data_IF_722630122374
#
_entry.id   IF_722630122374
#
_cell.length_a   1.000
_cell.length_b   1.000
_cell.length_c   1.000
_cell.angle_alpha   90.00
_cell.angle_beta   90.00
_cell.angle_gamma   90.00
#
_symmetry.space_group_name_H-M   'P 1'
#
loop_
_entity.id
_entity.type
_entity.pdbx_description
1 polymer ?
#
# COMPACT_ATOMS: atom_id res chain seq x y z
N UNK A 1 28.46 1.55 29.59
CA UNK A 1 28.42 2.29 30.26
C UNK A 1 27.50 3.31 29.61
N UNK A 2 26.38 3.45 29.60
CA UNK A 2 25.52 4.43 29.20
C UNK A 2 26.05 6.25 29.48
N UNK A 3 26.51 6.71 28.86
CA UNK A 3 26.70 8.14 29.38
C UNK A 3 25.51 8.75 28.47
N UNK A 4 24.43 9.98 29.17
CA UNK A 4 23.84 10.33 28.92
C UNK A 4 24.43 11.43 28.25
N UNK A 5 24.30 12.30 26.89
CA UNK A 5 25.05 13.52 25.98
C UNK A 5 24.47 14.81 27.35
N UNK A 6 24.97 15.67 27.59
CA UNK A 6 24.38 17.04 27.95
C UNK A 6 23.83 17.83 26.86
N UNK A 7 22.88 18.34 27.03
CA UNK A 7 22.41 19.41 26.38
C UNK A 7 23.25 20.07 25.16
N UNK A 8 24.05 20.35 25.64
CA UNK A 8 26.05 20.80 24.55
C UNK A 8 25.59 19.78 23.14
N UNK A 9 25.13 18.97 23.00
CA UNK A 9 25.63 17.51 21.76
C UNK A 9 24.12 17.57 21.27
N UNK A 10 22.81 18.25 21.56
CA UNK A 10 21.64 18.30 21.14
C UNK A 10 21.56 18.97 19.79
N UNK A 11 22.41 19.51 19.26
CA UNK A 11 22.60 20.11 17.82
C UNK A 11 23.77 19.37 16.62
N UNK A 12 24.44 18.28 17.59
CA UNK A 12 25.12 17.51 16.80
C UNK A 12 23.87 17.10 15.89
N UNK A 13 24.88 17.03 14.45
CA UNK A 13 24.37 15.62 13.08
C UNK A 13 25.05 15.43 12.26
N UNK A 14 25.28 14.83 11.57
CA UNK A 14 26.29 14.56 10.76
C UNK A 14 27.26 13.49 11.20
N UNK A 15 28.42 13.71 10.05
CA UNK A 15 29.58 12.34 10.80
C UNK A 15 30.79 13.61 11.16
N UNK A 16 31.02 12.90 12.49
CA UNK A 16 32.89 13.27 13.05
C UNK A 16 34.02 11.83 12.80
N UNK A 17 34.42 12.21 12.04
CA UNK A 17 35.45 10.79 11.99
C UNK A 17 34.77 9.25 11.68
N UNK A 18 34.72 8.01 12.36
CA UNK A 18 34.18 7.48 12.27
C UNK A 18 33.10 7.33 13.02
N UNK A 19 32.26 8.21 13.36
CA UNK A 19 30.86 8.14 14.38
C UNK A 19 30.42 9.01 13.19
N UNK A 20 28.85 8.75 13.54
CA UNK A 20 27.65 9.54 12.28
C UNK A 20 26.91 9.53 14.01
N UNK A 21 26.75 10.75 14.14
CA UNK A 21 25.66 11.73 14.95
C UNK A 21 24.27 11.85 13.98
N UNK A 22 23.02 11.23 15.00
CA UNK A 22 21.96 11.81 14.28
C UNK A 22 20.81 11.81 15.66
N UNK A 23 19.96 12.58 14.98
CA UNK A 23 18.75 12.56 16.35
C UNK A 23 17.46 12.00 15.81
N UNK A 24 17.06 11.28 16.66
CA UNK A 24 15.72 10.84 16.70
C UNK A 24 15.14 10.69 17.40
N UNK A 25 13.92 10.94 17.32
CA UNK A 25 12.45 11.20 18.57
C UNK A 25 13.35 12.23 19.70
N UNK A 26 13.75 13.57 19.03
CA UNK A 26 14.56 14.13 20.58
C UNK A 26 15.51 13.44 21.57
N UNK A 27 16.15 12.37 20.71
CA UNK A 27 17.29 11.22 21.46
C UNK A 27 18.73 11.62 20.26
N UNK A 28 19.44 12.01 20.62
CA UNK A 28 21.27 11.98 19.87
C UNK A 28 21.55 10.60 20.53
N UNK A 29 21.59 9.77 19.26
CA UNK A 29 22.19 8.51 18.62
C UNK A 29 23.87 8.61 17.91
N UNK A 30 24.49 8.23 18.51
CA UNK A 30 25.91 8.34 17.84
C UNK A 30 26.57 6.35 17.66
N UNK A 31 26.22 6.49 16.35
CA UNK A 31 26.69 5.06 15.74
C UNK A 31 28.16 5.17 15.04
N UNK A 32 28.58 3.98 15.12
CA UNK A 32 29.73 3.62 14.23
C UNK A 32 29.51 3.48 12.56
N UNK A 33 30.11 4.33 11.75
CA UNK A 33 29.75 4.70 10.44
C UNK A 33 29.87 2.61 9.87
N UNK A 34 29.16 2.77 9.16
CA UNK A 34 28.63 1.46 8.47
C UNK A 34 30.11 1.66 7.38
N UNK A 35 30.73 0.43 7.66
CA UNK A 35 31.80 0.01 6.82
C UNK A 35 30.79 -1.24 5.38
N UNK A 36 30.95 -0.71 4.37
CA UNK A 36 30.05 -1.87 3.37
C UNK A 36 31.46 -2.59 2.46
N UNK A 37 31.91 -3.68 2.76
CA UNK A 37 32.91 -4.60 2.52
C UNK A 37 32.64 -5.31 1.37
N UNK A 38 31.04 -5.74 0.76
CA UNK A 38 30.26 -6.27 -0.25
C UNK A 38 29.57 -5.84 -1.65
N UNK A 39 29.57 -5.96 -2.56
CA UNK A 39 28.92 -5.52 -3.79
C UNK A 39 27.55 -5.71 -3.39
N UNK A 40 26.45 -4.63 -3.76
CA UNK A 40 25.25 -5.10 -3.30
C UNK A 40 24.36 -6.27 -4.23
N UNK A 41 24.22 -7.09 -3.24
CA UNK A 41 23.17 -8.33 -4.02
C UNK A 41 21.80 -7.62 -4.78
N UNK A 42 21.31 -8.03 -5.69
CA UNK A 42 20.60 -7.81 -6.81
C UNK A 42 19.02 -7.32 -5.67
N UNK A 43 18.97 -8.09 -4.57
CA UNK A 43 17.68 -7.78 -3.87
C UNK A 43 17.81 -6.61 -3.11
N UNK A 44 18.94 -6.21 -2.68
CA UNK A 44 19.60 -5.25 -2.39
C UNK A 44 19.23 -4.32 -3.06
N UNK A 45 19.40 -4.45 -4.38
CA UNK A 45 19.77 -3.02 -5.70
C UNK A 45 18.25 -2.74 -5.67
N UNK A 46 17.09 -3.50 -5.60
CA UNK A 46 15.84 -3.86 -5.92
C UNK A 46 14.92 -3.37 -5.09
N UNK A 47 15.38 -3.29 -3.38
CA UNK A 47 15.13 -3.04 -2.43
C UNK A 47 15.87 -1.12 -2.65
N UNK A 48 16.81 -0.70 -2.16
CA UNK A 48 17.08 0.51 -2.50
C UNK A 48 16.63 1.19 -4.11
N UNK A 49 16.18 1.21 -4.82
CA UNK A 49 15.63 1.17 -6.34
C UNK A 49 14.12 1.41 -5.39
N UNK A 50 13.23 0.33 -5.14
CA UNK A 50 11.98 0.56 -4.60
C UNK A 50 11.90 1.78 -3.26
N UNK A 51 12.83 1.84 -2.57
CA UNK A 51 13.17 3.46 -1.81
C UNK A 51 13.35 4.69 -2.25
N UNK A 52 13.84 4.55 -3.35
CA UNK A 52 14.44 5.65 -4.44
C UNK A 52 13.00 5.93 -5.16
N UNK A 53 11.68 4.99 -5.22
CA UNK A 53 10.76 5.21 -5.70
C UNK A 53 9.57 6.18 -4.47
N UNK A 54 9.85 4.99 -3.57
CA UNK A 54 9.01 5.93 -2.08
C UNK A 54 9.32 7.21 -1.90
N UNK A 55 10.81 7.56 -1.75
CA UNK A 55 11.10 8.80 -1.51
C UNK A 55 10.60 9.97 -2.53
N UNK A 56 10.45 9.21 -4.04
CA UNK A 56 9.92 10.26 -5.32
C UNK A 56 8.48 10.53 -4.90
N UNK A 57 7.16 9.58 -4.39
CA UNK A 57 6.12 9.82 -4.04
C UNK A 57 5.95 10.36 -2.79
N UNK A 58 6.61 10.34 -2.16
CA UNK A 58 6.64 11.02 -0.52
C UNK A 58 6.98 12.44 -1.19
N UNK A 59 7.97 12.80 -2.33
CA UNK A 59 8.07 14.20 -2.22
C UNK A 59 6.96 14.69 -3.26
N UNK A 60 6.44 13.99 -4.17
CA UNK A 60 5.12 14.20 -4.68
C UNK A 60 3.75 14.34 -3.58
N UNK A 61 3.79 13.91 -2.44
CA UNK A 61 2.62 14.48 -1.62
C UNK A 61 3.17 15.33 -0.53
N UNK A 62 4.20 15.49 -0.21
CA UNK A 62 4.56 17.03 0.57
C UNK A 62 4.20 18.45 -0.55
N UNK A 63 4.25 17.93 -1.97
CA UNK A 63 4.11 19.14 -2.57
C UNK A 63 2.44 19.43 -2.99
N UNK A 64 1.78 18.28 -2.60
CA UNK A 64 0.20 18.47 -2.72
C UNK A 64 -0.67 18.73 -1.40
N UNK A 65 -0.78 20.00 -0.80
CA UNK A 65 -1.50 20.10 -0.01
C UNK A 65 -2.94 19.08 0.56
N UNK A 66 -3.47 18.82 0.07
CA UNK A 66 -4.81 18.17 0.07
C UNK A 66 -4.65 16.80 0.54
N UNK A 67 -3.56 16.00 -0.32
CA UNK A 67 -2.68 14.66 0.19
C UNK A 67 -1.83 14.87 0.94
N UNK A 68 -0.65 15.99 1.54
CA UNK A 68 -0.22 16.09 2.87
C UNK A 68 -1.32 16.04 3.87
N UNK A 69 -2.21 17.11 4.08
CA UNK A 69 -2.74 16.91 5.31
C UNK A 69 -3.47 16.21 5.79
N UNK A 70 -3.49 14.51 5.11
CA UNK A 70 -4.54 13.34 5.55
C UNK A 70 -3.38 12.51 5.61
N UNK A 71 -2.14 12.81 5.23
CA UNK A 71 -0.63 11.95 5.80
C UNK A 71 -0.73 12.91 7.41
N UNK A 72 -0.63 14.19 7.49
CA UNK A 72 -0.12 14.48 8.36
C UNK A 72 -1.16 14.28 9.83
N UNK A 73 -2.72 14.85 9.74
CA UNK A 73 -3.38 13.97 10.57
C UNK A 73 -3.03 12.43 11.19
N UNK A 74 -2.34 11.64 10.29
CA UNK A 74 -2.25 10.35 10.35
C UNK A 74 -0.91 10.35 11.85
N UNK A 75 0.10 10.79 11.21
CA UNK A 75 1.53 11.38 11.32
C UNK A 75 1.27 11.38 12.82
N UNK A 76 0.34 12.82 12.99
CA UNK A 76 0.60 13.29 14.25
C UNK A 76 -0.36 12.18 15.37
N UNK A 77 -1.29 11.80 15.06
CA UNK A 77 -1.83 10.61 15.56
C UNK A 77 -1.17 9.67 16.00
N UNK A 78 -0.30 9.09 15.28
CA UNK A 78 0.72 8.14 15.67
C UNK A 78 2.22 8.78 15.96
N UNK A 79 2.35 9.36 16.06
CA UNK A 79 3.84 10.47 16.85
C UNK A 79 4.54 9.88 15.28
N UNK A 80 4.99 9.93 14.69
CA UNK A 80 5.37 9.96 13.46
C UNK A 80 5.55 10.64 12.59
N UNK A 81 7.19 10.70 12.01
CA UNK A 81 7.35 11.99 11.22
C UNK A 81 6.48 12.00 9.99
N UNK A 82 5.68 12.81 8.83
CA UNK A 82 4.99 12.32 8.23
C UNK A 82 5.25 12.06 6.82
N UNK A 83 6.79 12.22 6.55
CA UNK A 83 7.82 11.34 5.74
C UNK A 83 7.65 10.16 5.59
N UNK A 84 8.09 9.42 6.86
CA UNK A 84 8.67 8.45 7.51
C UNK A 84 6.62 7.53 7.18
N UNK A 85 5.47 8.44 7.72
CA UNK A 85 4.66 7.23 7.31
C UNK A 85 4.27 7.29 6.38
N UNK A 86 4.30 8.30 4.93
CA UNK A 86 4.41 7.80 3.54
C UNK A 86 5.04 7.52 2.78
N UNK A 87 6.27 7.17 3.57
CA UNK A 87 7.02 5.78 3.23
C UNK A 87 7.31 4.56 3.46
N UNK A 88 6.22 4.68 4.41
CA UNK A 88 6.08 3.10 5.19
C UNK A 88 4.43 2.84 4.43
N UNK A 89 3.63 3.72 4.06
CA UNK A 89 2.41 3.39 3.19
C UNK A 89 2.82 3.08 2.12
N UNK A 90 4.25 3.29 1.60
CA UNK A 90 4.38 3.07 0.00
C UNK A 90 4.80 1.69 -0.26
N UNK A 91 5.20 1.45 0.74
CA UNK A 91 5.65 -0.46 1.32
C UNK A 91 4.58 -1.16 1.71
N UNK A 92 3.23 -0.79 1.95
CA UNK A 92 2.14 -1.53 2.19
C UNK A 92 1.22 -1.37 1.51
N UNK A 93 1.15 -2.53 0.18
CA UNK A 93 0.18 -2.46 -0.31
C UNK A 93 -1.42 -3.06 0.28
N UNK A 94 -2.61 -2.73 -0.70
CA UNK A 94 -4.03 -2.72 -0.04
C UNK A 94 -4.13 -4.59 0.77
N UNK A 95 -4.56 -4.74 1.23
CA UNK A 95 -5.21 -6.23 1.68
C UNK A 95 -6.84 -6.59 1.17
N UNK A 96 -7.21 -7.62 0.30
CA UNK A 96 -8.16 -7.92 0.39
C UNK A 96 -8.52 -9.39 0.79
N UNK A 97 -9.72 -9.44 1.62
CA UNK A 97 -9.78 -9.75 2.91
C UNK A 97 -10.94 -10.78 2.74
N UNK A 98 -11.52 -10.60 1.22
CA UNK A 98 -12.72 -11.57 0.98
C UNK A 98 -13.55 -10.95 -0.49
N UNK A 99 -14.11 -12.14 -1.13
CA UNK A 99 -14.87 -12.17 -2.56
C UNK A 99 -16.16 -12.86 -1.86
N UNK A 100 -17.09 -11.81 -1.65
CA UNK A 100 -18.74 -12.48 -1.83
C UNK A 100 -19.44 -12.30 -2.93
N UNK A 101 -19.37 -13.80 -3.74
CA UNK A 101 -20.43 -13.93 -4.51
C UNK A 101 -21.94 -14.61 -4.30
N UNK A 102 -22.28 -14.73 -3.15
CA UNK A 102 -23.51 -15.16 -2.89
C UNK A 102 -24.46 -14.25 -3.55
N UNK A 103 -24.19 -13.17 -4.05
CA UNK A 103 -25.51 -12.26 -4.62
C UNK A 103 -25.31 -12.14 -6.47
N UNK A 104 -24.09 -13.29 -6.70
CA UNK A 104 -24.03 -13.15 -8.43
C UNK A 104 -24.28 -14.62 -8.44
N UNK A 105 -24.71 -14.85 -9.68
CA UNK A 105 -25.29 -16.20 -10.16
C UNK A 105 -24.94 -16.25 -11.88
N UNK A 106 -23.70 -15.58 -11.88
CA UNK A 106 -23.12 -15.32 -13.73
C UNK A 106 -24.28 -14.60 -13.95
N UNK A 107 -25.10 -14.18 -13.58
CA UNK A 107 -26.23 -13.50 -14.57
C UNK A 107 -25.83 -11.59 -14.63
N UNK A 108 -26.63 -10.80 -15.52
CA UNK A 108 -26.34 -9.73 -15.14
C UNK A 108 -27.34 -9.19 -14.19
N UNK A 109 -26.83 -8.01 -13.72
CA UNK A 109 -27.00 -6.99 -12.31
C UNK A 109 -27.23 -7.73 -10.97
N UNK A 110 -26.21 -8.95 -11.02
CA UNK A 110 -25.63 -9.75 -10.02
C UNK A 110 -24.99 -9.27 -9.33
N UNK A 111 -24.11 -8.91 -7.81
CA UNK A 111 -23.16 -7.92 -7.04
C UNK A 111 -22.58 -9.39 -6.97
N UNK A 112 -21.21 -8.74 -6.83
CA UNK A 112 -19.65 -9.11 -6.59
C UNK A 112 -19.55 -8.01 -5.20
N UNK A 113 -19.70 -8.51 -3.82
CA UNK A 113 -19.07 -7.33 -3.10
C UNK A 113 -17.53 -7.99 -2.65
N UNK A 114 -16.78 -7.50 -2.19
CA UNK A 114 -15.11 -7.46 -2.08
C UNK A 114 -15.45 -6.46 -0.49
N UNK A 115 -14.57 -7.55 0.27
CA UNK A 115 -13.59 -6.68 1.45
C UNK A 115 -12.24 -6.31 0.92
N UNK A 116 -11.84 -5.04 0.94
CA UNK A 116 -10.71 -4.61 1.13
C UNK A 116 -10.23 -3.47 1.65
N UNK A 117 -9.17 -3.61 2.48
CA UNK A 117 -8.86 -2.34 3.15
C UNK A 117 -7.27 -1.75 2.81
N UNK A 118 -7.02 -0.66 3.02
CA UNK A 118 -5.63 0.00 2.89
C UNK A 118 -5.60 1.10 4.10
N UNK A 119 -4.15 1.65 4.58
CA UNK A 119 -4.33 2.36 5.50
C UNK A 119 -4.44 4.06 5.30
N UNK A 120 -4.19 4.24 3.89
CA UNK A 120 -4.88 5.40 3.85
C UNK A 120 -5.81 5.51 1.94
N UNK A 121 -6.26 4.01 2.00
CA UNK A 121 -7.45 3.84 1.64
C UNK A 121 -7.10 3.55 0.14
N UNK A 122 -8.56 2.52 -0.78
CA UNK A 122 -8.01 2.15 -1.73
C UNK A 122 -8.60 3.07 -2.85
N UNK A 123 -7.87 3.36 -4.42
CA UNK A 123 -7.87 4.45 -5.06
C UNK A 123 -8.25 3.53 -6.06
N UNK A 124 -8.64 2.50 -6.78
CA UNK A 124 -9.14 1.57 -7.95
C UNK A 124 -9.35 0.51 -7.15
N UNK A 125 -10.24 0.10 -7.49
CA UNK A 125 -11.11 -1.84 -7.43
C UNK A 125 -11.50 -2.08 -8.68
N UNK A 126 -10.95 -2.98 -9.42
CA UNK A 126 -10.95 -3.51 -10.54
C UNK A 126 -11.62 -5.00 -10.44
N UNK A 127 -12.80 -5.36 -11.33
CA UNK A 127 -12.96 -6.63 -10.80
C UNK A 127 -13.33 -7.25 -12.65
N UNK A 128 -12.54 -8.57 -12.49
CA UNK A 128 -12.34 -9.39 -13.78
C UNK A 128 -12.94 -10.38 -13.98
N UNK A 129 -13.51 -10.92 -14.96
CA UNK A 129 -14.15 -12.17 -14.85
C UNK A 129 -13.72 -12.86 -15.95
N UNK A 130 -13.32 -13.78 -15.95
CA UNK A 130 -12.69 -15.04 -16.61
C UNK A 130 -13.41 -16.40 -16.92
N UNK A 131 -12.98 -17.25 -18.28
CA UNK A 131 -13.57 -18.44 -17.92
C UNK A 131 -12.53 -19.17 -17.05
N UNK A 132 -12.60 -20.52 -17.30
CA UNK A 132 -11.74 -21.15 -16.63
C UNK A 132 -10.80 -21.36 -17.20
N UNK A 133 -10.18 -21.29 -18.67
CA UNK A 133 -8.74 -20.93 -19.42
C UNK A 133 -8.58 -19.71 -19.54
N UNK A 134 -8.58 -18.87 -18.27
CA UNK A 134 -8.42 -17.15 -18.38
C UNK A 134 -8.99 -16.66 -19.48
N UNK A 135 -9.80 -16.64 -20.29
CA UNK A 135 -10.41 -15.58 -21.41
C UNK A 135 -10.99 -14.56 -20.45
N UNK A 136 -10.60 -13.44 -20.67
CA UNK A 136 -11.65 -12.11 -20.24
C UNK A 136 -12.94 -12.45 -20.48
N UNK A 137 -13.87 -12.57 -20.39
CA UNK A 137 -15.23 -12.50 -20.46
C UNK A 137 -15.83 -11.02 -19.84
N UNK A 138 -15.67 -10.69 -19.26
CA UNK A 138 -15.74 -9.14 -18.19
C UNK A 138 -14.84 -8.31 -17.48
N UNK A 139 -14.88 -7.30 -17.67
CA UNK A 139 -14.45 -6.68 -16.58
C UNK A 139 -14.98 -4.96 -16.43
N UNK A 140 -15.03 -4.36 -15.00
CA UNK A 140 -15.39 -3.13 -14.56
C UNK A 140 -15.29 -2.92 -13.42
N UNK A 141 -15.14 -1.69 -13.07
CA UNK A 141 -14.62 -0.92 -11.97
C UNK A 141 -16.04 -0.91 -11.02
N UNK A 142 -15.35 -1.43 -9.66
CA UNK A 142 -16.45 -1.64 -8.43
C UNK A 142 -16.12 -0.35 -7.45
N UNK A 143 -17.16 0.03 -6.99
CA UNK A 143 -17.15 1.21 -5.97
C UNK A 143 -17.65 0.90 -4.72
N UNK A 144 -16.96 1.98 -4.06
CA UNK A 144 -17.20 1.77 -2.88
C UNK A 144 -18.50 1.97 -2.28
N UNK A 145 -19.06 1.21 -0.87
CA UNK A 145 -20.72 1.03 -0.56
C UNK A 145 -20.67 2.09 -0.17
N UNK A 146 -19.99 2.73 0.85
CA UNK A 146 -20.09 3.84 1.40
C UNK A 146 -18.77 4.70 1.79
N UNK A 147 -18.30 5.59 1.42
CA UNK A 147 -17.24 6.74 1.95
C UNK A 147 -16.90 5.59 3.37
N UNK A 148 -15.02 4.82 3.00
CA UNK A 148 -14.18 4.58 4.06
C UNK A 148 -14.83 3.10 4.37
N UNK A 149 -15.64 2.77 3.57
CA UNK A 149 -16.55 1.70 4.54
C UNK A 149 -15.23 0.49 4.15
N UNK A 150 -14.79 0.18 3.19
CA UNK A 150 -13.65 -0.72 3.12
C UNK A 150 -14.90 -2.01 1.79
N UNK A 151 -15.92 -1.88 1.91
CA UNK A 151 -16.93 -2.71 1.07
C UNK A 151 -16.86 -1.96 -0.24
N UNK A 152 -16.36 -3.25 -1.27
CA UNK A 152 -16.49 -2.67 -2.44
C UNK A 152 -18.01 -3.40 -3.04
N UNK A 153 -18.51 -3.01 -4.41
CA UNK A 153 -19.64 -3.42 -4.62
C UNK A 153 -19.53 -3.28 -6.25
N UNK A 154 -19.42 -4.71 -7.44
CA UNK A 154 -19.32 -4.55 -8.73
C UNK A 154 -21.03 -4.86 -9.34
N UNK A 155 -21.35 -4.65 -10.11
CA UNK A 155 -22.90 -5.03 -10.61
C UNK A 155 -22.01 -5.41 -11.81
N UNK A 156 -22.39 -6.31 -12.01
CA UNK A 156 -22.37 -7.61 -13.62
C UNK A 156 -23.08 -7.13 -14.64
N UNK A 157 -22.61 -6.87 -15.73
CA UNK A 157 -23.05 -6.35 -16.89
C UNK A 157 -23.54 -7.14 -17.97
N UNK A 158 -23.32 -8.01 -18.18
CA UNK A 158 -23.78 -9.30 -19.08
C UNK A 158 -24.10 -10.77 -18.22
N UNK A 159 -24.89 -11.67 -18.38
CA UNK A 159 -25.05 -13.19 -18.57
C UNK A 159 -24.19 -13.76 -19.03
N UNK A 160 -23.32 -14.56 -18.26
CA UNK A 160 -22.02 -15.41 -19.24
C UNK A 160 -22.77 -17.19 -18.96
N UNK A 161 -21.85 -17.82 -20.02
CA UNK A 161 -22.45 -18.75 -20.48
C UNK A 161 -21.86 -19.79 -19.72
N UNK A 162 -20.17 -19.47 -19.32
CA UNK A 162 -19.18 -20.65 -18.89
C UNK A 162 -20.23 -20.86 -17.04
N UNK A 163 -19.43 -22.12 -17.05
CA UNK A 163 -20.89 -22.87 -15.98
C UNK A 163 -19.36 -22.61 -15.15
N UNK A 164 -18.28 -22.43 -14.92
CA UNK A 164 -16.67 -22.36 -13.81
C UNK A 164 -16.60 -20.70 -14.40
N UNK A 165 -16.31 -19.80 -13.48
CA UNK A 165 -15.65 -18.07 -13.96
C UNK A 165 -14.44 -18.20 -12.65
N UNK A 166 -13.87 -17.27 -12.98
CA UNK A 166 -12.73 -16.75 -12.22
C UNK A 166 -12.97 -15.74 -11.79
N UNK A 167 -13.29 -15.28 -10.79
CA UNK A 167 -13.38 -13.64 -10.30
C UNK A 167 -12.34 -12.93 -9.62
N UNK A 168 -11.28 -12.21 -10.49
CA UNK A 168 -10.43 -11.93 -10.12
C UNK A 168 -10.30 -10.29 -9.38
N UNK A 169 -10.63 -10.12 -8.28
CA UNK A 169 -10.26 -8.65 -7.59
C UNK A 169 -9.04 -8.01 -7.65
N UNK A 170 -9.16 -6.84 -8.20
CA UNK A 170 -7.68 -5.88 -8.27
C UNK A 170 -7.72 -4.70 -7.44
N UNK A 171 -7.33 -4.61 -6.19
CA UNK A 171 -7.26 -3.43 -5.61
C UNK A 171 -5.95 -2.82 -5.39
N UNK A 172 -5.84 -0.70 -5.49
CA UNK A 172 -4.73 -0.43 -5.99
C UNK A 172 -4.92 0.92 -4.96
N UNK A 173 -3.34 1.39 -4.15
CA UNK A 173 -3.88 2.03 -3.30
C UNK A 173 -3.26 3.53 -3.91
N UNK A 174 -2.84 4.78 -3.46
CA UNK A 174 -2.17 5.60 -4.21
C UNK A 174 -0.94 5.74 -3.85
N UNK A 175 -0.12 5.31 -3.18
CA UNK A 175 1.41 4.82 -3.98
C UNK A 175 1.62 3.78 -5.37
N UNK A 176 0.59 3.34 -5.53
CA UNK A 176 0.24 2.59 -6.60
C UNK A 176 1.27 0.76 -5.66
N UNK A 177 0.67 0.41 -4.83
CA UNK A 177 0.91 -0.84 -4.09
C UNK A 177 -0.17 -1.00 -4.91
N UNK A 178 -0.61 -2.64 -4.98
CA UNK A 178 -1.47 -3.45 -5.80
C UNK A 178 -1.89 -4.68 -5.04
N UNK A 179 -2.77 -5.29 -4.84
CA UNK A 179 -2.73 -6.84 -4.47
C UNK A 179 -4.16 -6.99 -5.42
N UNK A 180 -4.20 -8.80 -5.80
CA UNK A 180 -4.84 -9.63 -6.82
C UNK A 180 -5.28 -10.78 -5.47
N UNK A 181 -6.45 -10.60 -5.75
CA UNK A 181 -7.08 -11.48 -5.27
C UNK A 181 -8.00 -12.19 -6.13
N UNK A 182 -8.41 -13.79 -6.62
CA UNK A 182 -8.82 -14.94 -7.12
C UNK A 182 -9.80 -16.02 -6.32
N UNK A 183 -11.07 -15.74 -6.75
CA UNK A 183 -11.78 -16.83 -6.10
C UNK A 183 -12.35 -17.65 -7.34
N UNK A 184 -12.45 -19.03 -7.23
CA UNK A 184 -12.98 -19.99 -8.79
C UNK A 184 -14.84 -19.36 -8.10
N UNK A 185 -15.03 -19.19 -9.07
CA UNK A 185 -16.92 -19.29 -9.17
C UNK A 185 -17.36 -20.48 -10.02
N UNK A 186 -18.33 -21.67 -9.15
CA UNK A 186 -19.01 -22.71 -10.31
C UNK A 186 -20.61 -22.26 -9.85
N UNK A 187 -21.48 -21.45 -11.38
CA UNK A 187 -22.83 -21.67 -11.10
C UNK A 187 -23.76 -22.23 -10.61
N UNK A 188 -24.41 -21.99 -9.71
CA UNK A 188 -25.54 -22.96 -9.38
C UNK A 188 -26.48 -23.65 -10.56
#
# INVERSE_FOLDING_TARGET
MKVEPGAAFDFMSGKLGKIVFRNVNGKLIASRRPIFTSQPTEAQLAHRERFRQAAAYGRSVMADPATRALYQEAADSRGMPIFALIVADYFNAPVIHSIDLSSYAGMANGVITVRALDDFGILDMQIIITDDQGTPLESGAAHETAPGSGTWAYVAQSTLMASTLLIKAVAKDRPGGMTVHTETFVKP
#
